data_IF_339029501512
#
_entry.id   IF_339029501512
#
_cell.length_a   1.000
_cell.length_b   1.000
_cell.length_c   1.000
_cell.angle_alpha   90.00
_cell.angle_beta   90.00
_cell.angle_gamma   90.00
#
_symmetry.space_group_name_H-M   'P 1'
#
loop_
_entity.id
_entity.type
_entity.pdbx_description
1 polymer ?
#
# COMPACT_ATOMS: atom_id res chain seq x y z
N UNK A 1 -14.25 5.25 -1.32
CA UNK A 1 -12.95 6.11 -1.70
C UNK A 1 -11.51 5.26 -2.43
N UNK A 2 -10.96 5.71 -3.07
CA UNK A 2 -9.94 5.38 -3.29
C UNK A 2 -9.18 6.64 -3.31
N UNK A 3 -7.85 6.17 -2.66
CA UNK A 3 -6.72 7.36 -1.66
C UNK A 3 -5.42 7.82 -3.11
N UNK A 4 -5.16 6.78 -3.86
CA UNK A 4 -4.49 6.75 -4.72
C UNK A 4 -2.55 7.50 -3.87
N UNK A 5 -2.61 7.91 -2.41
CA UNK A 5 -1.24 8.24 -2.29
C UNK A 5 -1.23 7.82 -0.82
N UNK A 6 -1.49 6.36 -0.78
CA UNK A 6 -1.40 6.35 0.97
C UNK A 6 0.36 5.85 1.10
N UNK A 7 0.85 6.88 2.25
CA UNK A 7 2.21 6.61 2.78
C UNK A 7 2.78 7.17 4.27
N UNK A 8 3.34 6.73 4.59
CA UNK A 8 3.98 6.96 5.91
C UNK A 8 3.87 8.54 6.18
N UNK A 9 4.24 9.58 5.30
CA UNK A 9 4.46 11.25 5.21
C UNK A 9 2.85 11.21 4.99
N UNK A 10 1.52 10.56 5.05
CA UNK A 10 0.42 11.38 4.66
C UNK A 10 -0.72 10.32 6.20
N UNK A 11 0.10 10.27 6.72
CA UNK A 11 -0.26 9.80 8.13
C UNK A 11 -0.34 10.63 9.29
N UNK A 12 -1.19 11.15 10.24
CA UNK A 12 -1.26 12.00 10.73
C UNK A 12 -1.34 11.42 12.45
N UNK A 13 -0.11 11.67 13.32
CA UNK A 13 -0.59 11.48 14.96
C UNK A 13 -1.56 12.10 15.50
N UNK A 14 -2.62 12.20 15.94
CA UNK A 14 -3.53 12.81 16.91
C UNK A 14 -3.10 12.84 18.21
N UNK A 15 -4.34 13.05 19.33
CA UNK A 15 -4.30 12.73 20.68
C UNK A 15 -4.59 11.31 21.06
N UNK A 16 -3.72 10.53 22.44
CA UNK A 16 -3.97 9.16 22.20
C UNK A 16 -3.54 8.39 21.54
N UNK A 17 -2.60 8.47 20.76
CA UNK A 17 -2.16 7.86 19.72
C UNK A 17 -2.60 7.19 18.86
N UNK A 18 -4.00 7.57 18.48
CA UNK A 18 -4.60 7.96 17.23
C UNK A 18 -3.95 8.32 15.61
N UNK A 19 -3.73 7.33 14.71
CA UNK A 19 -3.64 7.68 13.48
C UNK A 19 -4.70 8.06 11.94
N UNK A 20 -4.49 9.11 11.77
CA UNK A 20 -5.54 9.72 10.57
C UNK A 20 -4.85 9.54 8.95
N UNK A 21 -5.36 9.25 8.47
CA UNK A 21 -4.92 9.26 6.63
C UNK A 21 -5.31 10.64 6.89
N UNK A 22 -4.42 11.59 5.95
CA UNK A 22 -4.93 12.78 5.32
C UNK A 22 -3.83 12.79 3.97
N UNK A 23 -4.44 13.92 3.13
CA UNK A 23 -3.62 14.50 1.69
C UNK A 23 -4.87 13.52 1.00
N UNK A 24 -6.02 13.91 0.45
CA UNK A 24 -6.78 13.51 -0.37
C UNK A 24 -6.49 14.17 -1.40
N UNK A 25 -5.60 14.88 -1.75
CA UNK A 25 -5.52 15.61 -3.24
C UNK A 25 -5.49 14.86 -4.34
N UNK A 26 -4.99 13.51 -4.27
CA UNK A 26 -5.35 12.37 -5.19
C UNK A 26 -6.63 11.22 -5.24
N UNK A 27 -7.27 11.83 -4.45
CA UNK A 27 -8.29 10.76 -4.18
C UNK A 27 -9.76 10.69 -5.00
N UNK A 28 -10.48 9.67 -5.00
CA UNK A 28 -10.89 9.56 -6.31
C UNK A 28 -12.77 8.60 -5.32
N UNK A 29 -13.82 9.53 -5.64
CA UNK A 29 -15.14 8.54 -5.53
C UNK A 29 -15.37 7.54 -6.40
N UNK A 30 -15.19 6.03 -5.88
CA UNK A 30 -15.55 5.52 -7.21
C UNK A 30 -16.71 4.49 -7.27
N UNK A 31 -17.61 5.40 -7.91
CA UNK A 31 -19.06 5.41 -7.96
C UNK A 31 -19.63 4.04 -8.98
N UNK A 32 -18.87 3.56 -10.16
CA UNK A 32 -19.32 2.67 -10.92
C UNK A 32 -18.45 1.50 -11.38
N UNK A 33 -17.21 2.47 -11.65
CA UNK A 33 -15.92 1.25 -11.95
C UNK A 33 -15.26 1.41 -11.15
N UNK A 34 -14.75 0.47 -10.97
CA UNK A 34 -14.14 -0.45 -9.94
C UNK A 34 -12.23 -0.01 -10.10
N UNK A 35 -11.93 0.92 -11.15
CA UNK A 35 -11.18 1.20 -12.04
C UNK A 35 -10.69 2.47 -12.30
N UNK A 36 -9.89 3.62 -11.86
CA UNK A 36 -9.71 4.86 -12.42
C UNK A 36 -8.28 4.64 -13.56
N UNK A 37 -8.66 5.57 -14.69
CA UNK A 37 -7.07 5.39 -15.33
C UNK A 37 -6.98 6.76 -15.51
N UNK A 38 -5.34 7.45 -15.36
CA UNK A 38 -4.79 8.63 -15.15
C UNK A 38 -4.23 8.65 -15.84
N UNK A 39 -4.84 10.09 -16.80
CA UNK A 39 -4.56 10.33 -18.19
C UNK A 39 -3.46 11.91 -18.08
N UNK A 40 -3.69 12.36 -17.00
CA UNK A 40 -2.21 13.59 -16.64
C UNK A 40 -0.46 13.11 -16.43
N UNK A 41 0.19 13.29 -16.58
CA UNK A 41 1.47 13.51 -16.56
C UNK A 41 2.17 13.97 -15.25
N UNK A 42 1.10 14.30 -14.28
CA UNK A 42 1.74 14.68 -12.67
C UNK A 42 3.01 14.09 -12.32
N UNK A 43 3.84 14.61 -11.35
CA UNK A 43 4.59 13.75 -10.57
C UNK A 43 3.97 12.87 -9.59
N UNK A 44 4.28 11.30 -9.29
CA UNK A 44 3.67 10.29 -9.03
C UNK A 44 4.49 9.95 -7.91
N UNK A 45 3.92 9.12 -6.67
CA UNK A 45 4.76 8.74 -5.97
C UNK A 45 5.15 7.35 -6.09
N UNK A 46 5.58 7.12 -7.35
CA UNK A 46 5.80 5.91 -7.95
C UNK A 46 6.66 4.28 -6.87
N UNK A 47 7.32 4.50 -5.48
CA UNK A 47 7.65 3.84 -5.21
C UNK A 47 6.44 3.31 -4.26
N UNK A 48 5.81 4.06 -3.75
CA UNK A 48 4.42 2.97 -3.42
C UNK A 48 3.79 2.71 -4.34
N UNK A 49 3.70 2.81 -5.51
CA UNK A 49 2.78 2.60 -6.40
C UNK A 49 2.58 1.10 -6.67
N UNK A 50 1.55 0.39 -7.13
CA UNK A 50 1.28 -1.06 -7.66
C UNK A 50 1.75 -1.04 -8.80
N UNK A 51 2.19 -2.30 -9.36
CA UNK A 51 2.98 -2.76 -11.17
C UNK A 51 1.69 -1.54 -11.63
N UNK A 52 0.59 -2.19 -11.68
CA UNK A 52 -0.49 -1.77 -12.95
C UNK A 52 -0.53 0.09 -12.79
N UNK A 53 -0.39 0.46 -11.77
CA UNK A 53 -0.69 1.76 -11.71
C UNK A 53 0.50 2.64 -12.19
N UNK A 54 1.79 1.61 -12.17
CA UNK A 54 3.04 2.02 -12.74
C UNK A 54 2.65 2.29 -14.13
N UNK A 55 2.56 0.76 -14.70
CA UNK A 55 2.38 0.84 -15.95
C UNK A 55 1.80 1.16 -16.85
N UNK A 56 0.54 0.64 -16.31
CA UNK A 56 -0.84 0.70 -17.07
C UNK A 56 -1.63 2.74 -16.37
N UNK A 57 -1.25 3.35 -15.99
CA UNK A 57 -2.21 4.15 -15.00
C UNK A 57 -3.53 3.97 -14.76
N UNK A 58 -3.76 2.50 -14.23
CA UNK A 58 -4.58 1.80 -13.22
C UNK A 58 -4.58 1.76 -12.33
N UNK A 59 -5.74 2.48 -11.41
CA UNK A 59 -5.60 2.77 -10.12
C UNK A 59 -7.14 2.30 -9.59
N UNK A 60 -6.90 1.41 -8.37
CA UNK A 60 -8.15 0.54 -7.62
C UNK A 60 -8.14 0.82 -6.24
N UNK A 61 -8.69 0.21 -5.71
CA UNK A 61 -9.02 -0.27 -4.19
C UNK A 61 -7.50 -0.92 -3.83
N UNK A 62 -7.44 -2.03 -4.87
CA UNK A 62 -6.06 -2.97 -4.90
C UNK A 62 -4.85 -2.25 -5.30
N UNK A 63 -4.71 -1.19 -6.11
CA UNK A 63 -3.83 -0.38 -6.00
C UNK A 63 -3.47 0.04 -4.24
N UNK A 64 -4.56 0.52 -3.85
CA UNK A 64 -4.29 1.15 -2.70
C UNK A 64 -3.79 0.13 -1.46
N UNK A 65 -4.51 -1.19 -1.33
CA UNK A 65 -3.78 -2.08 -0.88
C UNK A 65 -2.27 -2.36 -1.11
N UNK A 66 -1.45 -2.11 -2.25
CA UNK A 66 -0.16 -2.12 -2.62
C UNK A 66 0.47 -1.11 -1.67
N UNK A 67 -0.31 -0.08 -2.18
CA UNK A 67 0.22 1.27 -1.49
C UNK A 67 0.29 1.29 0.37
N UNK A 68 -0.86 0.84 1.15
CA UNK A 68 -0.43 0.22 2.63
C UNK A 68 0.24 -0.92 2.44
N UNK A 69 0.85 -1.42 2.01
CA UNK A 69 1.94 -2.25 2.19
C UNK A 69 3.06 -1.63 2.18
N UNK A 70 3.29 -0.98 1.53
CA UNK A 70 4.70 -0.09 1.18
C UNK A 70 4.53 0.83 3.13
N UNK A 71 3.45 1.41 2.95
CA UNK A 71 3.41 2.27 4.15
C UNK A 71 3.10 1.70 5.25
N UNK A 72 2.95 0.48 5.62
CA UNK A 72 2.99 -0.39 6.92
C UNK A 72 4.58 -1.07 6.52
N UNK A 73 4.99 -1.09 6.06
CA UNK A 73 6.80 -1.23 5.69
C UNK A 73 7.82 -0.27 6.05
N UNK A 74 7.30 0.97 5.66
CA UNK A 74 7.49 2.64 6.14
C UNK A 74 7.59 2.14 7.99
N UNK A 75 6.53 2.44 8.33
CA UNK A 75 6.21 2.06 9.44
C UNK A 75 7.17 1.10 10.68
N UNK A 76 7.50 -0.39 10.02
CA UNK A 76 8.03 -1.46 10.59
C UNK A 76 9.45 -1.22 10.33
N UNK A 77 9.93 -0.27 9.86
CA UNK A 77 11.52 0.11 9.83
C UNK A 77 11.87 1.37 9.87
N UNK A 78 10.46 2.03 10.64
CA UNK A 78 11.09 3.55 11.90
C UNK A 78 11.32 4.41 10.77
N UNK A 79 10.45 4.68 9.18
CA UNK A 79 10.62 5.60 8.34
C UNK A 79 11.58 5.33 7.37
N UNK A 80 12.40 4.20 7.16
CA UNK A 80 13.43 3.99 6.11
C UNK A 80 13.06 4.16 4.98
N UNK A 81 13.39 4.58 4.06
CA UNK A 81 13.35 4.61 2.42
C UNK A 81 12.91 4.28 1.23
N UNK A 82 11.95 3.52 1.37
CA UNK A 82 11.25 2.52 0.21
C UNK A 82 12.77 2.57 -1.03
N UNK A 83 12.96 1.20 -1.60
CA UNK A 83 14.02 1.07 -2.80
C UNK A 83 14.57 2.60 -2.74
N UNK A 84 15.48 2.53 -2.10
CA UNK A 84 16.72 3.35 -1.46
C UNK A 84 17.82 2.95 -2.96
N UNK A 85 18.14 4.33 -3.36
CA UNK A 85 19.06 4.57 -4.80
C UNK A 85 18.30 3.58 -6.17
N UNK A 86 17.30 3.06 -6.42
CA UNK A 86 16.73 2.50 -6.97
C UNK A 86 16.10 3.61 -8.32
N UNK A 87 16.61 3.16 -9.57
CA UNK A 87 15.82 4.03 -10.66
C UNK A 87 14.24 4.31 -10.92
N UNK A 88 13.37 5.27 -10.30
CA UNK A 88 12.08 4.89 -10.38
C UNK A 88 11.31 4.51 -12.04
N UNK A 89 11.99 4.80 -13.20
CA UNK A 89 11.60 4.11 -14.56
C UNK A 89 11.34 2.65 -14.27
N UNK A 90 12.52 1.72 -13.67
CA UNK A 90 12.71 0.88 -13.60
C UNK A 90 11.54 0.19 -13.14
N UNK A 91 11.25 0.68 -11.77
CA UNK A 91 10.15 -0.41 -10.84
C UNK A 91 8.93 -0.89 -11.17
N UNK A 92 8.37 -0.34 -12.21
CA UNK A 92 7.55 -1.65 -12.98
C UNK A 92 7.92 -2.32 -13.34
N UNK A 93 9.10 -3.05 -13.97
CA UNK A 93 9.53 -3.68 -14.73
C UNK A 93 10.42 -4.54 -13.38
N UNK A 94 10.52 -4.06 -12.03
CA UNK A 94 11.31 -4.56 -11.39
C UNK A 94 10.49 -5.15 -9.96
N UNK A 95 9.02 -4.52 -10.62
CA UNK A 95 8.24 -5.56 -9.24
C UNK A 95 7.62 -6.44 -10.08
N UNK A 96 7.02 -6.35 -11.10
CA UNK A 96 6.39 -7.44 -12.12
C UNK A 96 7.46 -9.16 -12.34
N UNK A 97 9.05 -8.57 -12.41
CA UNK A 97 9.92 -9.39 -12.10
C UNK A 97 9.85 -9.67 -10.35
N UNK A 98 9.28 -9.54 -9.42
CA UNK A 98 9.06 -10.31 -8.00
C UNK A 98 9.66 -9.24 -7.57
N UNK A 99 10.61 -8.13 -7.69
CA UNK A 99 11.18 -7.35 -6.75
C UNK A 99 10.50 -6.97 -5.53
N UNK A 100 10.66 -7.10 -4.21
CA UNK A 100 9.72 -6.66 -2.92
C UNK A 100 10.73 -6.47 -1.88
N UNK A 101 10.35 -5.20 -1.24
CA UNK A 101 10.87 -4.59 -0.01
C UNK A 101 11.87 -5.35 0.91
N UNK A 102 12.70 -5.91 1.36
CA UNK A 102 13.21 -6.94 2.69
C UNK A 102 12.96 -6.28 4.16
N UNK A 103 13.29 -6.79 4.97
CA UNK A 103 12.89 -6.55 6.61
C UNK A 103 11.91 -5.89 6.89
N UNK A 104 10.68 -7.31 7.14
CA UNK A 104 9.54 -7.07 8.60
C UNK A 104 8.97 -8.31 8.90
N UNK A 105 9.92 -8.53 10.15
CA UNK A 105 10.08 -10.15 10.84
C UNK A 105 8.40 -10.70 10.80
N UNK A 106 7.36 -9.76 11.45
CA UNK A 106 5.67 -10.18 12.32
C UNK A 106 5.15 -10.52 11.21
N UNK A 107 5.43 -9.09 10.40
CA UNK A 107 4.71 -8.90 9.47
C UNK A 107 4.64 -9.03 8.11
N UNK A 108 5.76 -10.04 7.61
CA UNK A 108 6.18 -10.07 5.93
C UNK A 108 5.51 -11.10 5.55
N UNK A 109 4.49 -11.95 6.21
CA UNK A 109 3.86 -12.31 5.14
C UNK A 109 2.26 -11.81 4.78
N UNK A 110 1.88 -11.14 5.56
CA UNK A 110 0.94 -9.54 5.00
C UNK A 110 1.29 -9.11 4.00
N UNK A 111 2.59 -8.21 4.05
CA UNK A 111 3.25 -7.51 3.05
C UNK A 111 3.37 -8.28 1.73
N UNK A 112 3.83 -9.33 2.01
CA UNK A 112 3.66 -10.11 0.87
C UNK A 112 2.89 -10.37 -0.25
N UNK A 113 1.58 -10.34 0.52
CA UNK A 113 0.34 -10.55 0.60
C UNK A 113 -0.60 -9.15 -0.55
N UNK A 114 0.11 -8.48 0.22
CA UNK A 114 -0.02 -6.52 -0.05
C UNK A 114 0.59 -6.62 -1.59
N UNK A 115 1.76 -7.09 -1.71
CA UNK A 115 2.59 -6.96 -2.78
C UNK A 115 2.31 -8.26 -3.99
N UNK A 116 1.07 -8.65 -3.77
CA UNK A 116 1.13 -9.67 -5.11
C UNK A 116 0.47 -8.93 -6.76
N UNK A 117 1.54 -9.66 -7.71
CA UNK A 117 1.69 -8.97 -8.54
C UNK A 117 0.15 -8.76 -9.47
N UNK A 118 -0.84 -9.67 -9.36
CA UNK A 118 -1.85 -9.91 -9.63
C UNK A 118 -2.85 -9.20 -8.11
N UNK A 119 -3.73 -7.85 -8.93
CA UNK A 119 -4.19 -7.37 -8.06
C UNK A 119 -5.89 -8.16 -6.95
N UNK A 120 -6.03 -9.27 -7.62
CA UNK A 120 -7.82 -9.71 -7.20
C UNK A 120 -6.62 -10.79 -6.07
N UNK A 121 -5.56 -10.77 -6.06
CA UNK A 121 -5.49 -11.91 -5.69
C UNK A 121 -4.66 -11.45 -4.47
N UNK A 122 -4.70 -10.04 -4.40
CA UNK A 122 -4.26 -9.25 -2.68
C UNK A 122 -5.52 -8.81 -1.88
N UNK A 123 -5.28 -9.14 -0.54
CA UNK A 123 -6.34 -8.74 0.58
C UNK A 123 -6.79 -7.64 0.54
N UNK A 124 -8.59 -8.06 1.08
CA UNK A 124 -9.20 -6.32 1.34
C UNK A 124 -9.00 -6.16 2.40
N UNK A 125 -9.09 -4.56 2.65
CA UNK A 125 -8.88 -3.63 3.60
C UNK A 125 -9.39 -4.41 5.22
N UNK A 126 -10.64 -5.09 4.86
CA UNK A 126 -11.11 -5.59 6.04
C UNK A 126 -10.16 -6.98 6.10
N UNK A 127 -10.04 -7.71 5.74
CA UNK A 127 -8.93 -8.71 5.70
C UNK A 127 -8.05 -8.25 6.11
N UNK A 128 -7.58 -7.34 5.98
CA UNK A 128 -5.60 -7.09 6.20
C UNK A 128 -6.20 -6.59 7.63
N UNK A 129 -7.12 -5.64 8.12
CA UNK A 129 -7.38 -5.44 9.46
C UNK A 129 -8.04 -6.33 10.72
N UNK A 130 -8.21 -7.42 10.22
CA UNK A 130 -8.98 -8.71 10.82
C UNK A 130 -7.79 -9.72 11.36
N UNK A 131 -6.63 -9.82 10.24
CA UNK A 131 -5.08 -10.29 10.42
C UNK A 131 -4.45 -9.62 11.69
N UNK A 132 -4.59 -8.00 11.25
CA UNK A 132 -3.32 -7.18 11.91
C UNK A 132 -4.36 -7.36 13.65
N UNK A 133 -5.40 -7.48 14.19
CA UNK A 133 -6.47 -7.90 15.42
C UNK A 133 -5.87 -8.73 15.86
N UNK A 134 -6.03 -10.19 14.70
CA UNK A 134 -5.39 -11.09 15.50
C UNK A 134 -4.16 -11.06 15.91
N UNK A 135 -3.40 -10.41 15.80
CA UNK A 135 -1.65 -10.39 15.47
C UNK A 135 -1.52 -9.59 17.25
N UNK A 136 -2.64 -8.48 17.20
CA UNK A 136 -2.66 -7.63 18.48
C UNK A 136 -2.97 -8.55 19.67
N UNK A 137 -4.11 -9.69 19.42
CA UNK A 137 -5.51 -9.95 20.43
C UNK A 137 -4.94 -11.42 20.37
N UNK A 138 -3.75 -12.49 20.37
CA UNK A 138 -3.53 -13.61 20.25
C UNK A 138 -4.62 -14.85 21.49
N UNK A 139 -4.78 -14.07 22.17
CA UNK A 139 -5.85 -14.76 23.37
C UNK A 139 -7.21 -15.56 22.56
N UNK A 140 -7.72 -14.10 21.69
CA UNK A 140 -8.70 -14.57 20.75
C UNK A 140 -9.21 -15.91 20.07
N UNK A 141 -8.07 -16.42 19.43
CA UNK A 141 -7.80 -17.30 18.87
C UNK A 141 -7.87 -18.81 19.28
N UNK A 142 -7.98 -19.24 20.56
CA UNK A 142 -8.06 -20.03 21.22
C UNK A 142 -9.56 -21.02 21.76
N UNK A 143 -10.34 -20.50 21.54
CA UNK A 143 -12.03 -20.45 22.08
C UNK A 143 -13.04 -21.43 20.74
#
# INVERSE_FOLDING_TARGET
>A
VLHGDLAARNLLLASNNVVKICDFGLSREMYKNYVYLKKSNDMMPMKWMAPEAINQRIFSIQSDVWSYGVTLWEMFTLGDTPFPGFPLNHLGTAFVNGMRLGKAQILYNLLLQCWRSNPVERPRFNKIADILSDMLNPDKTKK
#
